data_IF_135066801219
#
_entry.id   IF_135066801219
#
_cell.length_a   1.000
_cell.length_b   1.000
_cell.length_c   1.000
_cell.angle_alpha   90.00
_cell.angle_beta   90.00
_cell.angle_gamma   90.00
#
_symmetry.space_group_name_H-M   'P 1'
#
loop_
_entity.id
_entity.type
_entity.pdbx_description
1 polymer ?
#
# COMPACT_ATOMS: atom_id res chain seq x y z
N UNK A 1 6.43 15.04 -3.17
CA UNK A 1 4.87 14.83 -2.38
C UNK A 1 5.41 13.53 -1.87
N UNK A 2 5.28 13.41 0.12
CA UNK A 2 5.18 11.97 0.75
C UNK A 2 3.78 10.95 -0.55
N UNK A 3 4.37 9.62 -0.61
CA UNK A 3 4.13 8.34 -0.75
C UNK A 3 3.66 7.46 -0.17
N UNK A 4 2.36 6.64 -0.20
CA UNK A 4 2.35 5.79 1.22
C UNK A 4 1.50 4.67 0.02
N UNK A 5 2.40 3.64 -0.41
CA UNK A 5 2.17 2.11 -1.11
C UNK A 5 1.68 1.18 -0.17
N UNK A 6 0.32 0.59 -0.55
CA UNK A 6 0.00 -0.83 -0.26
C UNK A 6 -0.17 -1.63 -1.28
N UNK A 7 0.46 -2.80 -0.92
CA UNK A 7 0.25 -4.00 -2.09
C UNK A 7 -0.39 -5.27 -1.57
N UNK A 8 -1.35 -5.88 -2.14
CA UNK A 8 -1.87 -6.60 -1.93
C UNK A 8 -1.55 -8.16 -2.40
N UNK A 9 -0.81 -9.06 -1.24
CA UNK A 9 0.29 -10.05 -2.25
C UNK A 9 -0.17 -11.17 -2.71
N UNK A 10 -1.47 -11.39 -2.22
CA UNK A 10 -2.75 -12.08 -3.21
C UNK A 10 -3.26 -11.74 -4.32
N UNK A 11 -3.34 -10.32 -4.54
CA UNK A 11 -4.18 -9.77 -5.74
C UNK A 11 -4.26 -10.33 -6.65
N UNK A 12 -5.42 -11.28 -7.43
CA UNK A 12 -5.92 -11.69 -8.72
C UNK A 12 -5.97 -11.23 -9.47
N UNK A 13 -5.54 -9.74 -9.89
CA UNK A 13 -6.29 -8.38 -10.80
C UNK A 13 -4.92 -9.28 -11.78
N UNK A 14 -5.17 -9.62 -12.66
CA UNK A 14 -3.75 -9.56 -13.43
C UNK A 14 -2.82 -8.67 -14.25
N UNK A 15 -1.34 -8.75 -13.99
CA UNK A 15 -0.57 -7.56 -14.13
C UNK A 15 -0.29 -6.49 -13.23
N UNK A 16 -1.49 -7.03 -11.98
CA UNK A 16 -1.44 -5.47 -11.08
C UNK A 16 -0.37 -5.10 -10.12
N UNK A 17 -0.17 -6.44 -9.52
CA UNK A 17 1.59 -6.69 -8.78
C UNK A 17 2.39 -6.29 -9.55
N UNK A 18 2.95 -6.90 -10.58
CA UNK A 18 3.72 -6.39 -11.63
C UNK A 18 4.55 -5.29 -12.16
N UNK A 19 2.65 -4.34 -12.01
CA UNK A 19 2.85 -2.93 -12.45
C UNK A 19 3.18 -2.18 -11.41
N UNK A 20 2.64 -2.71 -10.16
CA UNK A 20 3.28 -2.15 -8.61
C UNK A 20 4.39 -1.86 -8.39
N UNK A 21 5.37 -3.17 -8.39
CA UNK A 21 6.76 -3.22 -8.56
C UNK A 21 7.65 -2.69 -9.56
N UNK A 22 6.98 -2.14 -10.92
CA UNK A 22 7.36 -1.61 -11.49
C UNK A 22 7.51 -0.56 -11.03
N UNK A 23 6.33 -0.03 -10.44
CA UNK A 23 6.55 1.67 -9.64
C UNK A 23 7.06 1.75 -8.75
N UNK A 24 7.14 1.17 -7.87
CA UNK A 24 7.87 0.81 -6.59
C UNK A 24 9.54 1.11 -6.86
N UNK A 25 10.18 0.08 -8.20
CA UNK A 25 11.35 0.37 -8.57
C UNK A 25 11.58 1.38 -9.16
N UNK A 26 10.88 1.93 -9.89
CA UNK A 26 10.85 3.69 -10.37
C UNK A 26 10.54 4.79 -9.20
N UNK A 27 9.82 4.52 -8.24
CA UNK A 27 10.07 5.45 -7.22
C UNK A 27 11.14 5.55 -6.37
N UNK A 28 11.49 4.35 -5.88
CA UNK A 28 12.95 4.87 -5.35
C UNK A 28 14.30 4.58 -6.37
N UNK A 29 14.58 4.13 -7.71
CA UNK A 29 15.68 5.11 -8.62
C UNK A 29 15.46 6.60 -8.48
N UNK A 30 14.15 7.00 -8.09
CA UNK A 30 14.75 8.81 -8.27
C UNK A 30 14.21 9.33 -6.65
N UNK A 31 14.61 8.53 -5.84
CA UNK A 31 14.64 8.96 -4.18
C UNK A 31 13.51 9.35 -3.62
N UNK A 32 12.10 9.15 -4.23
CA UNK A 32 11.28 9.84 -3.49
C UNK A 32 10.85 9.40 -2.19
N UNK A 33 10.29 10.56 -1.47
CA UNK A 33 9.62 9.83 -0.21
C UNK A 33 8.18 9.17 -0.34
N UNK A 34 8.95 7.48 0.38
CA UNK A 34 7.80 6.34 0.21
C UNK A 34 7.33 6.15 0.97
N UNK A 35 6.71 5.33 1.58
CA UNK A 35 6.55 4.83 2.43
C UNK A 35 5.64 3.44 1.64
N UNK A 36 6.23 2.40 1.65
CA UNK A 36 5.39 0.97 1.15
C UNK A 36 5.55 -0.12 2.35
N UNK A 37 4.09 -0.68 1.82
CA UNK A 37 3.55 -1.59 2.83
C UNK A 37 3.04 -2.91 2.27
N UNK A 38 3.62 -4.17 2.38
CA UNK A 38 3.32 -5.29 1.15
C UNK A 38 2.32 -6.08 2.09
N UNK A 39 1.33 -6.40 2.29
CA UNK A 39 0.53 -7.52 2.91
C UNK A 39 0.49 -9.01 2.05
N UNK A 40 0.87 -9.79 2.89
CA UNK A 40 1.32 -11.17 1.75
C UNK A 40 0.30 -11.67 1.37
N UNK A 41 -0.65 -11.96 2.69
CA UNK A 41 -2.02 -12.65 2.50
C UNK A 41 -3.10 -11.71 2.03
N UNK A 42 -3.25 -10.93 1.60
CA UNK A 42 -3.92 -9.91 1.07
C UNK A 42 -4.72 -10.13 0.17
N UNK A 43 -5.67 -10.41 0.12
CA UNK A 43 -6.83 -10.58 -1.66
C UNK A 43 -6.42 -8.88 -2.22
N UNK A 44 -7.41 -9.04 -3.20
CA UNK A 44 -7.97 -7.24 -3.99
C UNK A 44 -8.97 -7.03 -2.99
N UNK A 45 -9.04 -5.84 -2.77
CA UNK A 45 -9.85 -5.00 -1.68
C UNK A 45 -9.82 -5.39 -0.50
N UNK A 46 -8.54 -5.47 0.08
CA UNK A 46 -8.36 -5.83 1.24
C UNK A 46 -9.04 -5.34 2.62
N UNK A 47 -8.67 -3.80 2.30
CA UNK A 47 -9.33 -2.92 2.82
C UNK A 47 -10.95 -2.73 3.06
N UNK A 48 -11.79 -4.04 2.21
CA UNK A 48 -13.02 -3.89 2.97
C UNK A 48 -13.30 -5.54 2.72
N UNK A 49 -12.49 -6.68 2.02
CA UNK A 49 -13.01 -8.09 2.31
C UNK A 49 -12.48 -8.47 2.81
N UNK A 50 -11.17 -8.04 3.79
CA UNK A 50 -10.11 -9.21 4.65
C UNK A 50 -10.57 -8.39 6.28
N UNK A 51 -10.47 -9.01 6.77
CA UNK A 51 -10.76 -8.68 8.27
C UNK A 51 -10.12 -8.91 8.74
N UNK A 52 -8.43 -8.93 9.23
CA UNK A 52 -7.33 -9.09 9.93
C UNK A 52 -6.81 -8.39 10.57
N UNK A 53 -5.94 -8.42 11.70
CA UNK A 53 -5.17 -7.56 12.41
C UNK A 53 -4.53 -6.86 11.51
N UNK A 54 -3.64 -7.68 10.48
CA UNK A 54 -2.41 -7.06 9.42
C UNK A 54 -3.40 -6.22 8.95
N UNK A 55 -4.59 -5.93 8.36
CA UNK A 55 -5.61 -5.10 7.39
C UNK A 55 -5.72 -3.97 8.24
N UNK A 56 -6.20 -4.08 9.19
CA UNK A 56 -6.64 -3.10 10.60
C UNK A 56 -5.61 -1.94 10.87
N UNK A 57 -4.08 -3.30 11.09
CA UNK A 57 -2.74 -2.28 10.87
C UNK A 57 -2.63 -0.93 10.01
N UNK A 58 -2.44 -2.13 8.92
CA UNK A 58 -2.62 -1.00 7.68
C UNK A 58 -3.41 -0.07 7.53
N UNK A 59 -4.49 -0.53 7.74
CA UNK A 59 -5.46 1.01 7.65
C UNK A 59 -5.08 2.10 8.56
N UNK A 60 -4.96 1.83 9.87
CA UNK A 60 -4.19 2.59 10.85
C UNK A 60 -3.18 3.61 10.53
N UNK A 61 -2.38 2.42 9.82
CA UNK A 61 -1.17 3.35 9.25
C UNK A 61 -1.74 4.64 7.96
N UNK A 62 -2.56 3.83 7.34
CA UNK A 62 -3.13 4.73 6.25
C UNK A 62 -3.61 6.48 6.79
N UNK A 63 -4.88 6.14 7.69
CA UNK A 63 -5.42 7.55 8.23
C UNK A 63 -4.29 7.80 8.90
N UNK A 64 -3.38 7.46 9.42
CA UNK A 64 -2.22 8.34 10.30
C UNK A 64 -1.78 9.10 8.69
N UNK A 65 -1.30 8.92 7.53
CA UNK A 65 -0.69 9.40 6.99
C UNK A 65 -1.41 10.33 6.03
N UNK A 66 -2.55 10.54 5.94
CA UNK A 66 -3.65 11.15 5.87
C UNK A 66 -3.36 12.64 6.97
N UNK A 67 -3.56 12.45 8.15
CA UNK A 67 -3.45 12.87 8.59
C UNK A 67 -2.05 14.04 8.55
N UNK A 68 -1.09 13.30 8.41
CA UNK A 68 0.04 13.88 8.68
C UNK A 68 0.15 14.78 7.29
N UNK A 69 -0.53 14.03 5.94
CA UNK A 69 -0.34 14.79 4.88
C UNK A 69 -1.45 16.09 4.88
N UNK A 70 -2.50 15.85 5.56
CA UNK A 70 -3.87 16.87 5.10
C UNK A 70 -4.20 18.03 6.96
N UNK A 71 -3.28 17.42 8.00
CA UNK A 71 -3.57 18.51 8.97
C UNK A 71 -4.77 18.34 9.82
N UNK A 72 -4.96 17.31 9.58
CA UNK A 72 -6.26 17.33 10.06
C UNK A 72 -6.45 15.96 10.75
#
# INVERSE_FOLDING_TARGET
MPMFLTRSGRDETPGLNDALDRFLNHAVRHNLPLTFVNHPDAPHAFDLMHDSETSRGIIRQILAFFRFRLGV
#
